data_IF_736313572749
#
_entry.id   IF_736313572749
#
_cell.length_a   1.000
_cell.length_b   1.000
_cell.length_c   1.000
_cell.angle_alpha   90.00
_cell.angle_beta   90.00
_cell.angle_gamma   90.00
#
_symmetry.space_group_name_H-M   'P 1'
#
loop_
_entity.id
_entity.type
_entity.pdbx_description
1 polymer ?
#
# COMPACT_ATOMS: atom_id res chain seq x y z
N UNK A 1 -25.46 44.32 -1.93
CA UNK A 1 -25.67 42.98 -1.90
C UNK A 1 -24.47 42.54 -2.21
N UNK A 2 -24.14 41.66 -0.93
CA UNK A 2 -22.85 41.14 -0.14
C UNK A 2 -23.21 39.74 -1.49
N UNK A 3 -22.72 38.96 -2.07
CA UNK A 3 -22.63 37.82 -3.21
C UNK A 3 -21.45 36.87 -1.54
N UNK A 4 -21.77 36.14 -1.14
CA UNK A 4 -21.39 35.35 0.07
C UNK A 4 -20.31 34.24 -0.72
N UNK A 5 -18.78 34.14 -0.31
CA UNK A 5 -17.71 33.67 -0.72
C UNK A 5 -17.97 32.62 0.54
N UNK A 6 -18.65 31.26 -0.53
CA UNK A 6 -18.74 29.86 0.06
C UNK A 6 -17.62 29.26 0.02
N UNK A 7 -16.62 29.39 1.41
CA UNK A 7 -15.57 28.49 1.85
C UNK A 7 -15.64 27.30 1.29
N UNK A 8 -14.91 26.90 0.13
CA UNK A 8 -14.72 25.37 -0.04
C UNK A 8 -14.09 24.81 1.67
N UNK A 9 -14.20 24.09 1.55
CA UNK A 9 -14.28 22.62 3.05
C UNK A 9 -12.74 22.35 2.48
N UNK A 10 -11.78 22.66 3.11
CA UNK A 10 -9.71 22.17 2.84
C UNK A 10 -9.90 21.37 3.55
N UNK A 11 -10.66 19.96 2.74
CA UNK A 11 -10.33 18.14 3.43
C UNK A 11 -9.38 18.64 3.79
N UNK A 12 -8.38 18.27 5.06
CA UNK A 12 -7.56 18.26 5.69
C UNK A 12 -6.41 17.73 4.70
N UNK A 13 -5.50 18.01 3.90
CA UNK A 13 -4.78 17.65 3.05
C UNK A 13 -3.39 16.80 4.31
N UNK A 14 -3.84 15.17 3.38
CA UNK A 14 -2.90 13.92 4.17
C UNK A 14 -1.15 15.07 3.49
N UNK A 15 -0.64 15.04 4.35
CA UNK A 15 0.88 15.45 4.04
C UNK A 15 1.45 13.93 3.95
N UNK A 16 2.20 13.76 2.86
CA UNK A 16 3.08 11.89 2.74
C UNK A 16 3.95 11.99 3.95
N UNK A 17 4.51 10.85 4.00
CA UNK A 17 5.42 10.83 5.25
C UNK A 17 6.84 11.21 4.41
N UNK A 18 8.17 11.90 5.28
CA UNK A 18 9.23 12.46 4.71
C UNK A 18 9.05 13.03 3.08
N UNK A 19 7.94 13.47 3.04
CA UNK A 19 7.46 14.71 1.68
C UNK A 19 8.90 15.02 1.43
N UNK A 20 9.60 16.30 2.24
CA UNK A 20 10.94 16.60 1.99
C UNK A 20 12.02 16.69 1.11
N UNK A 21 12.00 15.41 2.03
CA UNK A 21 13.49 14.33 1.92
C UNK A 21 13.50 13.48 0.80
N UNK A 22 12.10 12.83 0.52
CA UNK A 22 11.49 12.64 -0.80
C UNK A 22 11.88 13.17 -2.18
N UNK A 23 11.23 14.18 -2.06
CA UNK A 23 11.55 15.82 -2.96
C UNK A 23 13.02 16.23 -3.03
N UNK A 24 13.85 16.17 -2.25
CA UNK A 24 15.38 16.23 -2.24
C UNK A 24 16.09 14.80 -2.63
N UNK A 25 15.18 13.90 -2.13
CA UNK A 25 16.41 12.36 -3.05
C UNK A 25 16.35 12.64 -4.78
N UNK A 26 14.90 12.94 -4.99
CA UNK A 26 14.50 12.62 -6.39
C UNK A 26 15.40 14.17 -7.13
N UNK A 27 15.42 15.01 -6.51
CA UNK A 27 15.95 16.41 -7.75
C UNK A 27 15.39 16.84 -8.45
N UNK A 28 14.05 17.29 -8.60
CA UNK A 28 13.31 17.76 -9.40
C UNK A 28 13.59 18.55 -10.51
N UNK A 29 13.77 18.33 -11.69
CA UNK A 29 14.02 19.18 -12.66
C UNK A 29 12.85 19.72 -13.63
N UNK A 30 12.85 20.59 -14.35
CA UNK A 30 12.05 21.18 -15.48
C UNK A 30 12.20 20.36 -16.47
N UNK A 31 11.01 20.19 -17.11
CA UNK A 31 11.26 19.07 -18.42
C UNK A 31 11.72 17.27 -18.01
N UNK A 32 11.74 17.17 -16.42
CA UNK A 32 11.69 16.00 -16.23
C UNK A 32 10.78 15.27 -15.98
N UNK A 33 10.70 13.70 -16.23
CA UNK A 33 9.83 12.76 -16.03
C UNK A 33 9.86 11.95 -14.91
N UNK A 34 8.95 11.62 -14.33
CA UNK A 34 8.78 10.48 -12.92
C UNK A 34 7.72 9.95 -13.15
N UNK A 35 7.69 8.85 -11.94
CA UNK A 35 7.16 7.95 -11.89
C UNK A 35 7.12 7.79 -10.30
N UNK A 36 5.30 7.91 -9.98
CA UNK A 36 4.98 7.62 -8.26
C UNK A 36 4.26 6.29 -8.58
N UNK A 37 4.96 5.25 -8.24
CA UNK A 37 4.95 4.05 -8.17
C UNK A 37 3.62 3.37 -7.43
N UNK A 38 2.88 4.60 -5.97
CA UNK A 38 2.25 4.12 -4.93
C UNK A 38 0.95 5.13 -5.00
N UNK A 39 0.43 5.47 -6.08
CA UNK A 39 0.01 7.14 -6.23
C UNK A 39 -1.16 7.34 -4.58
N UNK A 40 -1.91 5.90 -4.30
CA UNK A 40 -2.27 6.44 -3.19
C UNK A 40 -4.07 7.57 -2.75
N UNK A 41 -3.10 8.51 -2.69
CA UNK A 41 -4.38 10.06 -2.20
C UNK A 41 -3.24 11.06 -2.90
N UNK A 42 -2.29 10.99 -3.56
CA UNK A 42 -1.60 11.89 -4.93
C UNK A 42 -0.78 12.63 -4.20
N UNK A 43 -0.37 12.34 -2.83
CA UNK A 43 0.50 13.34 -2.19
C UNK A 43 1.83 13.79 -3.01
N UNK A 44 2.36 12.91 -3.09
CA UNK A 44 4.17 12.84 -4.28
C UNK A 44 3.63 13.27 -5.37
N UNK A 45 2.98 12.55 -6.11
CA UNK A 45 2.53 12.98 -7.49
C UNK A 45 2.04 14.69 -7.54
N UNK A 46 1.28 15.02 -6.81
CA UNK A 46 0.79 16.76 -6.26
C UNK A 46 2.24 17.38 -5.88
N UNK A 47 2.77 17.02 -5.04
CA UNK A 47 4.06 17.08 -4.89
C UNK A 47 5.11 18.06 -6.00
N UNK A 48 5.25 16.79 -6.62
CA UNK A 48 6.58 16.49 -7.44
C UNK A 48 5.94 17.52 -8.97
N UNK A 49 4.39 17.45 -9.47
CA UNK A 49 4.06 18.35 -10.17
C UNK A 49 3.85 20.05 -10.01
N UNK A 50 4.19 20.01 -8.19
CA UNK A 50 4.32 21.19 -7.72
C UNK A 50 5.53 22.43 -8.00
N UNK A 51 6.58 21.38 -7.78
CA UNK A 51 7.99 21.29 -7.29
C UNK A 51 9.05 21.62 -8.53
N UNK A 52 8.72 21.51 -9.74
CA UNK A 52 8.86 21.92 -10.96
C UNK A 52 8.19 21.59 -12.31
N UNK A 53 8.66 22.07 -13.29
CA UNK A 53 7.67 21.79 -14.44
C UNK A 53 7.68 20.32 -15.18
N UNK A 54 7.36 19.40 -14.22
CA UNK A 54 7.52 18.20 -14.65
C UNK A 54 6.70 17.28 -15.12
N UNK A 55 6.48 16.51 -15.75
CA UNK A 55 6.03 14.92 -15.87
C UNK A 55 5.64 13.93 -14.77
N UNK A 56 4.51 13.52 -14.62
CA UNK A 56 4.19 12.33 -13.95
C UNK A 56 3.45 11.35 -14.30
N UNK A 57 3.95 9.94 -14.49
CA UNK A 57 3.04 8.46 -14.53
C UNK A 57 3.20 8.00 -13.10
N UNK A 58 1.97 8.14 -12.48
CA UNK A 58 1.00 7.55 -10.95
C UNK A 58 0.74 6.50 -11.54
N UNK A 59 0.83 5.63 -11.04
CA UNK A 59 0.12 4.07 -10.76
C UNK A 59 0.29 3.87 -9.68
N UNK A 60 -1.02 2.92 -9.70
CA UNK A 60 -2.24 2.42 -8.28
C UNK A 60 -2.67 0.75 -8.65
N UNK A 61 -2.64 0.03 -7.97
CA UNK A 61 -3.35 -1.55 -7.96
C UNK A 61 -4.54 -0.98 -7.73
N UNK A 62 -5.24 -0.19 -6.59
CA UNK A 62 -6.35 0.02 -5.91
C UNK A 62 -7.46 0.84 -6.61
N UNK A 63 -8.30 0.28 -7.35
CA UNK A 63 -9.30 1.04 -8.03
C UNK A 63 -10.11 2.00 -7.26
N UNK A 64 -10.20 2.15 -5.61
CA UNK A 64 -10.93 3.23 -5.17
C UNK A 64 -9.66 4.51 -5.21
N UNK A 65 -8.22 4.19 -5.14
CA UNK A 65 -7.22 5.12 -5.55
C UNK A 65 -6.91 6.04 -7.07
N UNK A 66 -7.32 5.02 -8.05
CA UNK A 66 -7.61 5.40 -9.42
C UNK A 66 -8.90 6.44 -9.61
N UNK A 67 -10.03 5.98 -9.13
CA UNK A 67 -11.26 6.68 -9.03
C UNK A 67 -11.08 8.49 -8.78
N UNK A 68 -10.31 8.20 -7.37
CA UNK A 68 -10.54 9.48 -6.77
C UNK A 68 -9.60 10.43 -6.83
N UNK A 69 -7.89 10.16 -7.99
CA UNK A 69 -7.18 10.45 -8.34
C UNK A 69 -7.91 10.99 -9.49
N UNK A 70 -9.13 11.05 -10.20
CA UNK A 70 -9.59 11.65 -11.75
C UNK A 70 -9.55 13.14 -11.37
N UNK A 71 -9.85 13.61 -10.89
CA UNK A 71 -9.75 15.08 -10.09
C UNK A 71 -8.54 15.88 -10.02
N UNK A 72 -7.09 15.13 -10.06
CA UNK A 72 -6.24 15.58 -10.20
C UNK A 72 -5.32 15.15 -11.36
N UNK A 73 -5.49 14.40 -12.31
CA UNK A 73 -5.74 14.39 -13.58
C UNK A 73 -5.97 15.24 -14.36
N UNK A 74 -7.61 15.95 -14.31
CA UNK A 74 -8.27 16.91 -14.51
C UNK A 74 -7.06 18.60 -14.10
N UNK A 75 -6.86 18.46 -12.79
CA UNK A 75 -5.98 19.58 -12.53
C UNK A 75 -4.62 19.93 -13.17
N UNK A 76 -3.93 18.30 -13.56
CA UNK A 76 -2.58 18.78 -13.89
C UNK A 76 -2.52 18.47 -15.51
N UNK A 77 -3.60 18.32 -16.27
CA UNK A 77 -3.70 17.94 -17.59
C UNK A 77 -2.89 18.90 -18.28
N UNK A 78 -2.16 18.22 -19.20
CA UNK A 78 -1.20 17.10 -19.72
C UNK A 78 -0.12 16.16 -18.74
N UNK A 79 -0.02 17.06 -17.80
CA UNK A 79 1.47 16.59 -17.22
C UNK A 79 0.98 15.35 -16.14
N UNK A 80 0.14 14.96 -16.01
CA UNK A 80 -0.37 13.81 -15.42
C UNK A 80 -0.97 12.80 -16.10
N UNK A 81 -0.65 11.49 -15.68
CA UNK A 81 -0.96 10.23 -16.47
C UNK A 81 -1.47 9.18 -15.32
N UNK A 82 -2.30 8.94 -15.12
CA UNK A 82 -3.00 7.81 -13.77
C UNK A 82 -3.50 6.59 -14.47
N UNK A 83 -2.41 5.51 -14.29
CA UNK A 83 -2.41 4.31 -15.04
C UNK A 83 -2.97 3.04 -13.51
N UNK A 84 -3.92 1.85 -14.02
CA UNK A 84 -4.40 1.12 -13.19
C UNK A 84 -3.26 0.21 -13.18
N UNK A 85 -2.53 -0.57 -12.36
CA UNK A 85 -1.90 -1.65 -12.45
C UNK A 85 -0.87 -2.02 -11.08
N UNK A 86 -0.04 -2.94 -11.54
CA UNK A 86 1.28 -2.44 -10.04
C UNK A 86 2.22 -2.11 -10.34
N UNK A 87 3.56 -1.09 -9.46
CA UNK A 87 4.52 -0.70 -9.41
C UNK A 87 5.27 -1.76 -10.19
N UNK A 88 5.28 -2.90 -9.81
CA UNK A 88 6.10 -3.92 -10.48
C UNK A 88 5.95 -4.35 -11.95
N UNK A 89 5.22 -3.56 -12.44
CA UNK A 89 4.37 -3.91 -13.84
C UNK A 89 4.77 -2.19 -14.76
N UNK A 90 5.93 -1.09 -13.96
CA UNK A 90 5.82 -0.01 -14.38
C UNK A 90 6.25 -0.03 -15.85
N UNK A 91 7.16 -0.94 -16.13
CA UNK A 91 8.01 -0.95 -17.52
C UNK A 91 6.99 -1.07 -18.55
N UNK A 92 6.09 -2.05 -18.65
CA UNK A 92 4.98 -2.51 -19.31
C UNK A 92 4.24 -0.99 -19.26
N UNK A 93 3.68 -1.28 -18.51
CA UNK A 93 3.06 0.05 -18.52
C UNK A 93 3.15 1.72 -19.01
N UNK A 94 4.55 1.85 -18.66
CA UNK A 94 5.07 3.52 -19.08
C UNK A 94 4.94 2.73 -20.96
N UNK A 95 5.72 1.67 -21.27
CA UNK A 95 5.95 1.52 -22.79
C UNK A 95 4.93 1.71 -23.85
N UNK A 96 3.39 1.23 -23.04
CA UNK A 96 1.99 1.42 -24.09
C UNK A 96 1.68 2.82 -23.75
N UNK A 97 2.53 3.49 -22.58
CA UNK A 97 2.44 5.22 -23.22
C UNK A 97 3.39 6.25 -23.94
N UNK A 98 4.44 4.87 -24.63
CA UNK A 98 5.78 5.30 -25.65
C UNK A 98 6.63 5.94 -24.19
N UNK A 99 6.74 5.89 -23.23
CA UNK A 99 8.04 6.19 -22.43
C UNK A 99 8.70 5.35 -22.20
N UNK A 100 10.13 5.16 -22.38
CA UNK A 100 11.21 4.18 -22.38
C UNK A 100 11.81 4.79 -21.25
N UNK A 101 12.09 5.99 -20.73
CA UNK A 101 13.08 6.36 -19.77
C UNK A 101 12.52 7.68 -18.86
N UNK A 102 12.75 7.34 -17.49
CA UNK A 102 12.03 8.55 -16.86
C UNK A 102 13.74 8.59 -15.63
N UNK A 103 13.31 10.42 -15.17
CA UNK A 103 14.51 10.32 -14.12
C UNK A 103 14.13 10.62 -12.79
N UNK A 104 13.26 10.12 -12.50
CA UNK A 104 12.65 9.69 -11.36
C UNK A 104 11.90 8.52 -10.82
N UNK A 105 12.05 8.07 -9.97
CA UNK A 105 10.90 7.18 -9.11
C UNK A 105 10.66 7.27 -7.81
N UNK A 106 9.36 6.85 -7.24
CA UNK A 106 9.01 7.16 -5.77
C UNK A 106 8.19 6.26 -5.74
N UNK A 107 8.32 5.27 -4.97
CA UNK A 107 7.84 3.72 -4.09
C UNK A 107 7.72 4.35 -2.37
N UNK A 108 6.12 4.45 -2.43
CA UNK A 108 5.56 4.69 -0.75
C UNK A 108 5.08 3.16 -0.39
N UNK A 109 5.88 2.15 0.35
CA UNK A 109 5.39 0.90 0.84
C UNK A 109 4.34 0.88 1.70
N UNK A 110 3.61 -0.27 1.39
CA UNK A 110 2.62 -0.51 2.05
C UNK A 110 1.12 -0.02 1.87
N UNK A 111 0.09 0.70 2.85
CA UNK A 111 -1.30 0.61 3.25
C UNK A 111 -1.05 2.12 3.05
N UNK A 112 -2.25 2.98 2.25
CA UNK A 112 -3.12 4.55 2.28
C UNK A 112 -3.75 4.14 3.60
N UNK A 113 -3.59 5.62 4.04
CA UNK A 113 -4.83 5.77 5.44
C UNK A 113 -6.29 5.35 5.25
N UNK A 114 -6.49 5.74 3.86
CA UNK A 114 -8.13 5.32 3.20
C UNK A 114 -8.30 3.70 3.69
N UNK A 115 -7.29 3.13 3.35
CA UNK A 115 -7.43 1.59 2.93
C UNK A 115 -7.52 1.34 4.66
N UNK A 116 -6.65 1.78 5.39
CA UNK A 116 -6.65 1.07 7.30
C UNK A 116 -7.75 1.57 7.64
N UNK A 117 -8.11 2.92 7.79
CA UNK A 117 -9.69 3.63 8.10
C UNK A 117 -11.13 3.02 7.37
N UNK A 118 -10.83 2.34 6.28
CA UNK A 118 -12.50 1.58 5.56
C UNK A 118 -12.28 0.37 6.35
N UNK A 119 -13.27 0.25 7.30
CA UNK A 119 -13.52 -0.74 7.84
C UNK A 119 -13.82 -2.42 7.18
N UNK A 120 -14.34 -1.59 5.65
CA UNK A 120 -14.96 -2.56 4.76
C UNK A 120 -13.87 -3.15 3.64
N UNK A 121 -12.35 -2.89 3.99
CA UNK A 121 -11.51 -3.14 3.19
C UNK A 121 -10.86 -4.60 4.33
N UNK A 122 -10.94 -4.75 5.63
CA UNK A 122 -10.26 -5.34 6.45
C UNK A 122 -8.77 -5.32 6.52
N UNK A 123 -8.55 -4.37 6.16
CA UNK A 123 -6.82 -4.02 6.49
C UNK A 123 -6.59 -3.81 8.05
N UNK A 124 -7.54 -3.50 8.85
CA UNK A 124 -7.11 -3.22 10.13
C UNK A 124 -8.08 -3.50 11.34
N UNK A 125 -8.41 -4.12 12.55
CA UNK A 125 -8.98 -4.75 13.46
C UNK A 125 -9.11 -3.77 14.58
N UNK A 126 -8.88 -1.96 14.26
CA UNK A 126 -9.15 -1.15 15.11
C UNK A 126 -10.82 -0.96 14.77
N UNK A 127 -11.69 -1.14 13.75
CA UNK A 127 -12.81 -0.96 13.08
C UNK A 127 -13.23 -2.62 12.88
N UNK A 128 -14.38 -3.24 13.26
CA UNK A 128 -14.31 -4.52 12.74
C UNK A 128 -15.29 -4.34 11.77
N UNK A 129 -15.07 -5.25 10.47
CA UNK A 129 -14.84 -5.49 9.26
C UNK A 129 -14.70 -6.86 8.38
N UNK A 130 -15.11 -6.85 7.41
CA UNK A 130 -14.88 -7.93 6.76
C UNK A 130 -13.37 -8.66 6.37
N UNK A 131 -12.75 -9.35 6.94
CA UNK A 131 -11.23 -10.25 6.59
C UNK A 131 -10.91 -9.97 5.26
N UNK A 132 -10.92 -9.22 4.49
CA UNK A 132 -10.54 -9.01 3.06
C UNK A 132 -8.89 -8.63 2.75
N UNK A 133 -8.87 -7.59 3.16
CA UNK A 133 -7.08 -7.46 2.69
C UNK A 133 -6.58 -7.16 1.73
N UNK A 134 -7.35 -7.58 0.27
CA UNK A 134 -7.02 -7.09 -0.90
C UNK A 134 -7.36 -6.05 -1.41
N UNK A 135 -5.75 -5.45 -1.76
CA UNK A 135 -5.74 -4.03 -2.12
C UNK A 135 -6.82 -3.30 -3.25
N UNK A 136 -6.74 -4.81 -4.69
CA UNK A 136 -7.04 -5.14 -6.14
C UNK A 136 -8.54 -5.21 -5.95
N UNK A 137 -9.27 -5.59 -4.81
CA UNK A 137 -9.91 -6.40 -4.58
C UNK A 137 -10.55 -7.59 -5.73
N UNK A 138 -9.63 -8.38 -5.74
CA UNK A 138 -9.37 -9.62 -6.82
C UNK A 138 -8.55 -10.51 -6.22
N UNK A 139 -8.96 -12.08 -6.68
CA UNK A 139 -8.09 -13.41 -5.81
C UNK A 139 -8.49 -13.45 -4.38
N UNK A 140 -7.25 -13.84 -3.81
CA UNK A 140 -7.57 -14.50 -2.29
C UNK A 140 -7.74 -13.82 -1.43
N UNK A 141 -8.94 -13.65 -0.53
CA UNK A 141 -8.92 -12.93 0.53
C UNK A 141 -7.93 -13.09 1.48
N UNK A 142 -7.56 -12.57 3.24
CA UNK A 142 -7.07 -13.40 4.15
C UNK A 142 -8.56 -13.96 4.63
N UNK A 143 -9.64 -13.75 5.01
CA UNK A 143 -10.21 -14.96 5.45
C UNK A 143 -10.64 -16.50 4.38
N UNK A 144 -9.89 -16.29 2.99
CA UNK A 144 -9.94 -17.20 2.25
C UNK A 144 -8.50 -18.17 2.94
N UNK A 145 -7.38 -17.58 2.89
CA UNK A 145 -5.99 -17.90 3.73
C UNK A 145 -6.59 -18.35 5.11
N UNK A 146 -6.97 -17.57 5.80
CA UNK A 146 -7.23 -18.36 7.47
C UNK A 146 -8.01 -19.39 7.24
N UNK A 147 -9.25 -19.35 6.23
CA UNK A 147 -9.91 -20.60 6.97
C UNK A 147 -9.75 -22.03 5.77
N UNK A 148 -8.97 -21.70 5.01
CA UNK A 148 -8.42 -22.70 4.08
C UNK A 148 -6.81 -23.23 4.31
N UNK A 149 -5.93 -22.53 4.70
CA UNK A 149 -4.35 -22.73 4.69
C UNK A 149 -4.14 -23.34 5.97
N UNK A 150 -2.90 -24.63 5.58
CA UNK A 150 -2.87 -25.44 6.63
C UNK A 150 -1.89 -24.82 7.76
N UNK A 151 -2.38 -25.40 8.93
CA UNK A 151 -1.46 -25.50 10.32
C UNK A 151 -0.22 -24.87 10.54
N UNK A 152 0.97 -25.44 9.60
CA UNK A 152 1.73 -25.32 9.29
C UNK A 152 2.66 -24.27 8.50
N UNK A 153 1.85 -24.48 7.34
CA UNK A 153 1.87 -23.06 6.23
C UNK A 153 1.45 -21.52 6.63
N UNK A 154 0.59 -21.79 7.38
CA UNK A 154 -0.27 -20.85 8.14
C UNK A 154 1.18 -20.13 9.27
N UNK A 155 1.53 -21.54 9.75
CA UNK A 155 2.54 -20.61 11.05
C UNK A 155 3.58 -20.29 10.30
N UNK A 156 4.14 -20.59 9.31
CA UNK A 156 5.05 -20.17 8.71
C UNK A 156 5.14 -18.77 8.11
N UNK A 157 3.72 -18.47 6.82
CA UNK A 157 3.44 -17.21 6.75
C UNK A 157 3.66 -16.15 8.11
N UNK A 158 2.89 -16.26 9.33
CA UNK A 158 2.76 -15.84 9.84
C UNK A 158 4.05 -15.52 10.96
N UNK A 159 5.75 -16.80 11.07
CA UNK A 159 6.47 -16.14 11.31
C UNK A 159 7.64 -15.12 10.22
N UNK A 160 7.37 -15.86 9.02
CA UNK A 160 8.08 -14.87 8.20
C UNK A 160 8.11 -13.78 7.52
N UNK A 161 6.55 -13.56 7.66
CA UNK A 161 5.93 -12.43 7.13
C UNK A 161 5.62 -11.49 8.23
N UNK A 162 5.11 -11.56 9.40
CA UNK A 162 4.52 -11.36 10.57
C UNK A 162 5.92 -10.87 11.36
N UNK A 163 6.55 -11.68 11.59
CA UNK A 163 7.74 -11.99 12.49
C UNK A 163 7.51 -12.33 14.18
N UNK A 164 6.52 -12.94 13.77
CA UNK A 164 5.67 -13.72 15.19
C UNK A 164 6.89 -14.88 15.92
N UNK A 165 7.37 -14.59 16.51
CA UNK A 165 7.95 -15.64 18.02
C UNK A 165 6.56 -16.94 18.46
N UNK A 166 5.65 -16.61 18.16
CA UNK A 166 4.12 -17.28 18.60
C UNK A 166 3.61 -18.34 17.55
N UNK A 167 3.93 -17.67 16.27
CA UNK A 167 3.48 -17.94 14.89
C UNK A 167 2.75 -19.25 15.17
N UNK A 168 3.16 -20.44 15.84
CA UNK A 168 2.94 -21.95 15.38
C UNK A 168 1.29 -22.17 16.43
N UNK A 169 1.60 -21.31 17.82
CA UNK A 169 0.62 -21.26 18.45
C UNK A 169 -0.91 -20.41 18.27
N UNK A 170 -0.76 -19.23 17.47
CA UNK A 170 -1.50 -18.38 16.57
C UNK A 170 -2.58 -19.38 15.63
N UNK A 171 -1.34 -19.89 15.08
CA UNK A 171 -2.07 -21.05 13.76
C UNK A 171 -2.91 -21.53 14.17
N UNK A 172 -2.34 -22.64 15.11
CA UNK A 172 -3.24 -23.55 15.76
C UNK A 172 -4.75 -23.10 16.94
N UNK A 173 -4.71 -21.69 17.26
CA UNK A 173 -5.52 -21.46 17.91
C UNK A 173 -6.89 -20.75 16.40
N UNK A 174 -5.96 -20.49 15.25
CA UNK A 174 -6.90 -19.72 13.92
C UNK A 174 -7.65 -21.32 13.66
N UNK A 175 -6.72 -22.27 13.42
CA UNK A 175 -7.35 -23.46 13.18
C UNK A 175 -8.65 -24.28 13.85
N UNK A 176 -8.81 -24.39 15.33
CA UNK A 176 -9.29 -24.70 16.53
C UNK A 176 -10.40 -23.84 15.99
N UNK A 177 -10.27 -22.28 16.04
CA UNK A 177 -11.69 -21.66 15.35
C UNK A 177 -12.08 -21.96 14.70
N UNK A 178 -11.92 -22.17 13.12
CA UNK A 178 -12.19 -22.00 12.13
C UNK A 178 -13.05 -23.75 12.04
N UNK A 179 -12.46 -24.52 12.99
CA UNK A 179 -13.42 -25.73 12.62
C UNK A 179 -14.41 -25.73 13.19
N UNK A 180 -15.20 -24.56 14.43
CA UNK A 180 -16.16 -24.45 15.10
C UNK A 180 -16.95 -23.65 13.85
N UNK A 181 -16.62 -22.83 13.22
CA UNK A 181 -17.36 -21.56 12.40
C UNK A 181 -16.48 -20.97 11.77
N UNK A 182 -16.88 -20.73 10.22
CA UNK A 182 -15.70 -20.01 9.29
C UNK A 182 -15.52 -18.39 10.14
N UNK A 183 -13.89 -17.78 10.06
CA UNK A 183 -13.41 -17.01 10.68
C UNK A 183 -13.54 -15.58 9.50
N UNK A 184 -14.70 -14.64 9.49
CA UNK A 184 -14.80 -14.31 8.40
C UNK A 184 -14.33 -12.60 8.93
N UNK A 185 -13.84 -12.24 9.82
CA UNK A 185 -14.05 -10.56 10.57
C UNK A 185 -12.83 -10.33 11.29
N UNK A 186 -12.83 -8.92 11.11
CA UNK A 186 -11.33 -8.66 11.79
C UNK A 186 -11.37 -8.69 12.91
N UNK A 187 -12.20 -8.17 13.72
CA UNK A 187 -12.46 -7.88 15.12
C UNK A 187 -11.96 -9.72 15.69
N UNK A 188 -13.11 -10.94 15.31
CA UNK A 188 -13.20 -12.00 15.47
C UNK A 188 -11.35 -12.79 15.37
N UNK A 189 -10.89 -12.72 14.10
CA UNK A 189 -9.53 -12.88 14.17
C UNK A 189 -8.76 -12.14 14.96
N UNK A 190 -8.55 -11.01 15.14
CA UNK A 190 -8.06 -10.24 16.32
C UNK A 190 -8.28 -10.83 17.67
N UNK A 191 -9.21 -10.92 18.41
CA UNK A 191 -9.32 -11.71 19.65
C UNK A 191 -8.74 -13.33 19.26
N UNK A 192 -9.01 -14.29 18.60
CA UNK A 192 -8.73 -15.09 18.36
C UNK A 192 -6.81 -15.32 18.70
N UNK A 193 -6.36 -14.54 17.98
CA UNK A 193 -5.03 -14.13 18.53
C UNK A 193 -4.26 -13.32 19.80
N UNK A 194 -5.08 -12.33 19.91
CA UNK A 194 -4.88 -11.57 21.36
C UNK A 194 -5.00 -13.07 22.55
N UNK A 195 -5.65 -13.78 22.45
CA UNK A 195 -6.17 -15.20 23.35
C UNK A 195 -5.06 -16.18 23.19
N UNK A 196 -4.48 -16.31 21.77
CA UNK A 196 -3.44 -17.24 21.52
C UNK A 196 -1.72 -16.33 22.12
N UNK A 197 -2.08 -14.49 22.32
CA UNK A 197 -0.91 -14.50 22.20
C UNK A 197 -0.81 -13.42 23.36
N UNK A 198 -0.69 -13.96 24.54
CA UNK A 198 -1.24 -12.88 25.62
C UNK A 198 -0.14 -11.48 25.50
N UNK A 199 -0.73 -10.22 25.52
CA UNK A 199 0.02 -8.88 25.55
C UNK A 199 1.01 -8.82 26.32
N UNK A 200 2.50 -8.60 26.08
CA UNK A 200 3.78 -8.45 27.07
C UNK A 200 4.09 -7.22 27.20
N UNK A 201 5.20 -6.29 27.80
CA UNK A 201 5.45 -5.27 27.73
C UNK A 201 5.45 -4.48 27.04
N UNK A 202 4.94 -5.04 25.25
CA UNK A 202 4.90 -3.89 24.22
C UNK A 202 3.74 -3.24 24.17
N UNK A 203 3.86 -2.10 23.71
CA UNK A 203 2.48 -1.18 23.53
C UNK A 203 1.44 -1.55 22.17
N UNK A 204 2.32 -2.23 21.74
CA UNK A 204 1.71 -2.95 20.14
C UNK A 204 1.17 -4.06 20.43
N UNK A 205 -0.45 -4.13 20.25
CA UNK A 205 -1.09 -5.35 19.58
C UNK A 205 -0.83 -6.76 19.13
N UNK A 206 -0.98 -7.45 20.16
CA UNK A 206 -0.51 -9.12 19.74
C UNK A 206 -0.82 -9.84 18.23
N UNK A 207 -2.32 -9.05 17.88
CA UNK A 207 -2.66 -9.13 16.52
C UNK A 207 -1.75 -8.51 15.18
N UNK A 208 -1.59 -7.49 15.62
CA UNK A 208 -0.34 -6.53 14.64
C UNK A 208 0.42 -7.54 13.73
N UNK A 209 1.17 -8.38 14.00
CA UNK A 209 2.17 -9.07 13.34
C UNK A 209 1.30 -9.57 11.94
N UNK A 210 0.09 -10.82 12.80
CA UNK A 210 -0.81 -11.73 11.94
C UNK A 210 -1.82 -10.74 10.98
N UNK A 211 -1.86 -9.51 11.05
CA UNK A 211 -2.33 -8.79 10.42
C UNK A 211 -1.40 -8.26 9.40
N UNK A 212 -0.02 -7.66 9.70
CA UNK A 212 0.73 -7.70 9.01
C UNK A 212 0.93 -8.75 8.01
N UNK A 213 1.51 -10.24 8.44
CA UNK A 213 1.99 -11.13 7.58
C UNK A 213 0.74 -11.67 6.83
N UNK A 214 -0.64 -11.61 7.18
CA UNK A 214 -1.64 -11.68 6.13
C UNK A 214 -1.70 -10.64 4.86
N UNK A 215 -1.47 -9.63 5.25
CA UNK A 215 -1.46 -8.50 4.20
C UNK A 215 -0.50 -8.50 3.55
N UNK A 216 0.78 -8.98 3.60
CA UNK A 216 1.58 -9.30 3.15
C UNK A 216 1.36 -10.09 1.99
N UNK A 217 1.05 -11.73 2.39
CA UNK A 217 1.29 -12.52 1.84
C UNK A 217 -0.07 -12.33 1.18
N UNK A 218 -1.61 -11.75 1.18
CA UNK A 218 -2.51 -11.33 -0.04
C UNK A 218 -2.16 -10.57 -1.05
N UNK A 219 -1.27 -9.44 -0.79
CA UNK A 219 -1.06 -8.84 -2.00
C UNK A 219 0.01 -8.94 -2.53
N UNK A 220 0.74 -9.64 -2.11
CA UNK A 220 2.29 -10.49 -2.39
C UNK A 220 3.55 -9.06 -2.51
N UNK A 221 2.85 -8.59 -1.59
CA UNK A 221 3.70 -7.15 -0.94
C UNK A 221 5.33 -7.35 -1.31
N UNK A 222 6.19 -7.95 -1.29
CA UNK A 222 7.68 -8.30 -1.05
C UNK A 222 7.80 -9.08 -2.77
N UNK A 223 7.07 -9.82 -3.23
CA UNK A 223 7.59 -10.12 -4.81
C UNK A 223 7.15 -9.04 -5.86
N UNK A 224 6.20 -8.09 -5.48
CA UNK A 224 5.58 -6.36 -5.89
C UNK A 224 7.09 -6.02 -5.67
N UNK A 225 7.81 -5.28 -4.66
CA UNK A 225 8.94 -5.00 -4.42
C UNK A 225 9.59 -4.96 -5.27
N UNK A 226 9.96 -6.49 -5.07
CA UNK A 226 11.41 -6.83 -5.90
C UNK A 226 11.24 -7.03 -7.01
N UNK A 227 9.65 -7.01 -8.16
CA UNK A 227 9.73 -6.55 -9.00
C UNK A 227 9.53 -5.34 -9.77
N UNK A 228 9.27 -4.55 -8.66
CA UNK A 228 9.28 -2.90 -8.74
C UNK A 228 10.75 -2.46 -8.67
N UNK A 229 11.77 -2.87 -8.18
CA UNK A 229 12.86 -2.37 -8.23
C UNK A 229 13.48 -2.71 -9.04
N UNK A 230 13.34 -4.29 -9.78
CA UNK A 230 14.13 -4.09 -10.75
C UNK A 230 13.30 -3.35 -12.05
N UNK A 231 12.15 -3.56 -12.43
CA UNK A 231 11.06 -2.00 -13.34
C UNK A 231 11.86 -0.81 -13.41
N UNK A 232 12.20 -0.68 -11.89
CA UNK A 232 12.74 0.74 -12.01
C UNK A 232 14.24 1.26 -12.20
N UNK A 233 15.16 -0.01 -12.28
CA UNK A 233 15.92 0.17 -12.67
C UNK A 233 16.41 0.18 -14.32
N UNK A 234 15.44 -0.69 -14.75
CA UNK A 234 15.42 -0.46 -16.22
C UNK A 234 15.14 0.48 -17.13
N UNK A 235 14.02 1.49 -16.18
CA UNK A 235 13.31 2.39 -16.66
C UNK A 235 13.49 3.79 -16.39
N UNK A 236 15.02 3.99 -15.76
CA UNK A 236 15.98 5.25 -15.20
C UNK A 236 16.67 5.27 -16.16
N UNK A 237 16.76 6.67 -16.48
CA UNK A 237 17.70 7.51 -17.68
C UNK A 237 19.17 7.31 -16.54
N UNK A 238 20.23 7.39 -17.29
CA UNK A 238 21.60 7.70 -16.49
C UNK A 238 21.53 8.81 -15.53
N UNK A 239 21.43 8.87 -14.18
CA UNK A 239 21.59 9.81 -13.26
C UNK A 239 19.95 9.74 -12.68
N UNK A 240 19.44 9.00 -13.04
CA UNK A 240 17.88 8.94 -12.43
C UNK A 240 17.63 8.62 -10.92
N UNK A 241 16.63 9.13 -10.45
CA UNK A 241 16.84 8.43 -8.72
C UNK A 241 15.79 7.46 -8.29
N UNK A 242 16.01 6.50 -7.61
CA UNK A 242 14.75 5.85 -6.84
C UNK A 242 14.77 6.44 -5.74
N UNK A 243 13.92 6.44 -5.15
CA UNK A 243 13.88 6.58 -3.86
C UNK A 243 12.23 5.80 -3.17
N UNK A 244 12.49 5.11 -1.93
CA UNK A 244 11.63 4.32 -1.33
C UNK A 244 11.69 4.44 -0.08
N UNK A 245 10.56 4.81 -0.15
CA UNK A 245 9.80 4.47 1.97
C UNK A 245 9.56 3.59 2.17
N UNK A 246 10.23 3.28 2.97
CA UNK A 246 10.26 1.96 3.73
C UNK A 246 9.21 1.88 5.47
N UNK A 247 8.46 1.27 5.38
CA UNK A 247 7.87 0.96 7.36
C UNK A 247 8.28 -0.33 7.77
N UNK A 248 8.71 -1.10 7.33
CA UNK A 248 8.85 -2.47 7.96
C UNK A 248 10.57 -3.23 7.26
N UNK A 249 10.97 -4.04 8.56
CA UNK A 249 12.02 -4.53 8.32
C UNK A 249 12.26 -5.52 7.22
N UNK A 250 11.27 -6.27 6.71
CA UNK A 250 11.55 -7.21 5.46
C UNK A 250 11.62 -6.20 4.42
N UNK A 251 11.49 -4.61 3.93
CA UNK A 251 11.05 -4.38 2.85
C UNK A 251 12.88 -3.46 2.85
N UNK A 252 13.52 -3.67 3.48
CA UNK A 252 14.67 -2.96 3.96
C UNK A 252 15.85 -4.31 3.23
#
# INVERSE_FOLDING_TARGET
MSAGLRGKAHEAQHIPVMLNEVLSALSLRDGGAYVDGTFGLGGYTRAILDGADTTVWAIDRDPKAIARGATLVEEYDPRLTLLKGRFGEMTELLQQGGIEKVDGVVLDLGVSSPQIEDAGRGFSFRFDGPLDMRMEKAGTSAADIVNSMDEGELARLIKELGEERRARRVARAIVEARNEAPITRTGELADIVRRAVPQGRSKIDPATRTFMALRLHVNGELDELEAGLRAAEEILAPGGRLVVVSFHSLED
#
